data_IF_743211259629
#
_entry.id   IF_743211259629
#
_cell.length_a   1.000
_cell.length_b   1.000
_cell.length_c   1.000
_cell.angle_alpha   90.00
_cell.angle_beta   90.00
_cell.angle_gamma   90.00
#
_symmetry.space_group_name_H-M   'P 1'
#
loop_
_entity.id
_entity.type
_entity.pdbx_description
1 polymer ?
#
# COMPACT_ATOMS: atom_id res chain seq x y z
N UNK A 1 -22.56 17.55 -46.06
CA UNK A 1 -22.59 16.32 -44.65
C UNK A 1 -20.86 16.66 -44.09
N UNK A 2 -20.51 17.37 -42.92
CA UNK A 2 -19.36 17.20 -42.25
C UNK A 2 -19.05 16.36 -41.25
N UNK A 3 -18.32 14.99 -42.01
CA UNK A 3 -17.31 14.56 -41.08
C UNK A 3 -16.54 14.58 -40.03
N UNK A 4 -17.10 14.67 -38.87
CA UNK A 4 -16.29 15.06 -37.95
C UNK A 4 -15.68 13.66 -37.63
N UNK A 5 -14.33 13.43 -37.61
CA UNK A 5 -13.23 12.68 -37.68
C UNK A 5 -12.85 12.65 -35.89
N UNK A 6 -13.34 11.86 -35.24
CA UNK A 6 -12.73 11.66 -33.65
C UNK A 6 -11.72 10.84 -33.84
N UNK A 7 -10.56 11.23 -33.97
CA UNK A 7 -9.32 10.83 -33.17
C UNK A 7 -9.62 10.33 -31.88
N UNK A 8 -9.85 9.44 -31.66
CA UNK A 8 -9.18 8.75 -30.31
C UNK A 8 -7.99 9.13 -29.93
N UNK A 9 -7.65 10.54 -29.08
CA UNK A 9 -6.20 10.39 -28.44
C UNK A 9 -6.02 9.34 -27.69
N UNK A 10 -5.34 8.67 -28.27
CA UNK A 10 -4.76 7.52 -27.05
C UNK A 10 -3.55 7.72 -25.98
N UNK A 11 -4.16 8.07 -24.50
CA UNK A 11 -3.41 8.66 -23.43
C UNK A 11 -1.96 7.71 -23.62
N UNK A 12 -0.59 8.57 -23.70
CA UNK A 12 0.63 7.73 -23.64
C UNK A 12 0.43 7.12 -22.70
N UNK A 13 1.20 5.78 -22.60
CA UNK A 13 1.70 5.00 -21.30
C UNK A 13 2.37 5.78 -20.27
N UNK A 14 2.03 5.45 -19.10
CA UNK A 14 2.61 6.13 -17.72
C UNK A 14 3.80 5.87 -18.48
N UNK A 15 4.91 6.57 -17.77
CA UNK A 15 6.57 6.40 -17.99
C UNK A 15 6.78 5.15 -17.12
N UNK A 16 6.09 5.20 -15.72
CA UNK A 16 6.45 3.99 -15.08
C UNK A 16 6.33 2.60 -15.47
N UNK A 17 5.71 2.40 -16.62
CA UNK A 17 5.28 0.97 -17.39
C UNK A 17 6.19 1.26 -18.81
N UNK A 18 7.50 0.46 -17.50
CA UNK A 18 8.76 -0.12 -19.39
C UNK A 18 9.13 -0.75 -17.85
N UNK A 19 9.35 -1.75 -18.29
CA UNK A 19 9.86 -3.09 -17.58
C UNK A 19 11.46 -3.23 -18.12
N UNK A 20 12.06 -2.60 -19.25
CA UNK A 20 13.32 -2.64 -19.76
C UNK A 20 13.84 -1.96 -19.23
N UNK A 21 13.90 -0.90 -18.48
CA UNK A 21 14.58 0.29 -17.96
C UNK A 21 14.34 -0.11 -16.43
N UNK A 22 13.46 0.12 -15.89
CA UNK A 22 12.85 -0.12 -14.60
C UNK A 22 12.58 -1.60 -13.59
N UNK A 23 12.93 -2.58 -14.69
CA UNK A 23 12.64 -4.01 -13.76
C UNK A 23 12.88 -3.99 -12.52
N UNK A 24 14.45 -4.12 -12.38
CA UNK A 24 14.91 -3.71 -10.83
C UNK A 24 14.01 -3.40 -9.82
N UNK A 25 13.33 -2.43 -10.20
CA UNK A 25 12.45 -1.57 -8.99
C UNK A 25 11.19 -1.41 -8.66
N UNK A 26 10.65 -2.65 -9.92
CA UNK A 26 9.14 -3.25 -9.90
C UNK A 26 8.98 -4.39 -9.66
N UNK A 27 10.06 -5.19 -9.36
CA UNK A 27 9.78 -6.88 -8.81
C UNK A 27 8.95 -6.73 -7.25
N UNK A 28 7.99 -7.49 -7.32
CA UNK A 28 6.44 -7.20 -6.22
C UNK A 28 7.21 -8.21 -5.23
N UNK A 29 8.54 -9.41 -5.40
CA UNK A 29 8.87 -10.07 -4.57
C UNK A 29 9.94 -9.53 -3.78
N UNK A 30 10.77 -8.72 -4.36
CA UNK A 30 11.52 -7.38 -3.28
C UNK A 30 10.87 -6.66 -2.19
N UNK A 31 9.67 -6.81 -2.40
CA UNK A 31 8.72 -6.65 -1.59
C UNK A 31 7.91 -7.42 -0.71
N UNK A 32 7.69 -8.37 -0.72
CA UNK A 32 7.14 -9.46 -0.22
C UNK A 32 8.23 -10.46 0.47
N UNK A 33 9.16 -10.18 -0.10
CA UNK A 33 10.68 -11.35 0.89
C UNK A 33 11.16 -10.35 1.91
N UNK A 34 10.82 -9.04 2.64
CA UNK A 34 11.71 -8.48 3.64
C UNK A 34 11.54 -9.57 5.00
N UNK A 35 12.20 -8.96 5.92
CA UNK A 35 12.29 -9.28 6.93
C UNK A 35 11.08 -9.39 7.66
N UNK A 36 10.60 -10.24 8.73
CA UNK A 36 9.30 -9.87 9.31
C UNK A 36 9.20 -8.79 10.28
N UNK A 37 10.74 -8.35 10.66
CA UNK A 37 10.59 -7.25 11.62
C UNK A 37 10.86 -5.57 10.39
N UNK A 38 10.73 -5.97 9.23
CA UNK A 38 10.24 -4.97 8.67
C UNK A 38 9.33 -4.61 7.91
N UNK A 39 8.58 -3.17 8.94
CA UNK A 39 7.85 -2.75 9.40
C UNK A 39 7.25 -1.24 8.36
N UNK A 40 6.63 -1.03 7.04
CA UNK A 40 5.95 -0.24 6.70
C UNK A 40 4.97 0.56 6.96
N UNK A 41 5.00 2.16 6.71
CA UNK A 41 3.76 2.53 6.86
C UNK A 41 3.46 3.20 5.28
N UNK A 42 1.91 3.30 5.27
CA UNK A 42 1.46 3.73 4.36
C UNK A 42 1.70 5.44 4.64
N UNK A 43 2.05 6.35 3.89
CA UNK A 43 2.64 7.81 4.52
C UNK A 43 1.10 8.68 3.65
N UNK A 44 1.79 8.55 2.43
CA UNK A 44 0.41 9.00 1.73
C UNK A 44 -0.19 8.29 0.51
N UNK A 45 -1.35 8.61 -0.16
CA UNK A 45 -2.79 7.93 -1.12
C UNK A 45 -2.89 9.19 -1.67
N UNK A 46 -3.84 8.80 -2.98
CA UNK A 46 -4.58 9.76 -3.65
C UNK A 46 -5.73 9.39 -3.52
N UNK A 47 -6.24 8.47 -2.69
CA UNK A 47 -7.87 7.60 -1.93
C UNK A 47 -7.69 7.52 -0.93
N UNK A 48 -8.03 8.23 0.39
CA UNK A 48 -8.14 7.86 1.40
C UNK A 48 -9.62 7.11 1.44
N UNK A 49 -9.59 6.08 2.01
CA UNK A 49 -10.45 4.47 3.04
C UNK A 49 -11.34 5.81 3.99
N UNK A 50 -13.03 5.16 3.35
CA UNK A 50 -13.42 6.08 4.62
C UNK A 50 -14.87 4.98 4.52
N UNK A 51 -15.17 5.03 5.79
CA UNK A 51 -16.44 3.97 6.11
C UNK A 51 -17.64 4.74 6.89
N UNK A 52 -18.51 4.20 7.27
CA UNK A 52 -19.72 4.57 8.61
C UNK A 52 -19.87 3.38 9.30
N UNK A 53 -19.13 3.54 10.43
CA UNK A 53 -19.05 2.85 11.15
C UNK A 53 -20.18 3.33 12.47
N UNK A 54 -20.43 1.99 13.07
CA UNK A 54 -21.61 2.24 14.21
C UNK A 54 -20.96 1.67 15.48
N UNK A 55 -20.01 2.61 16.47
CA UNK A 55 -19.60 2.20 17.83
C UNK A 55 -20.49 1.95 18.16
N UNK A 56 -22.11 2.50 18.26
CA UNK A 56 -23.10 2.00 19.07
C UNK A 56 -24.10 1.89 18.50
N UNK A 57 -25.59 1.54 18.90
CA UNK A 57 -26.68 1.27 17.51
C UNK A 57 -26.64 2.63 17.62
N UNK A 58 -27.68 2.76 16.81
CA UNK A 58 -28.06 4.36 15.72
C UNK A 58 -27.29 5.23 16.11
N UNK A 59 -25.86 5.09 16.06
CA UNK A 59 -24.67 6.53 16.37
C UNK A 59 -23.85 6.18 14.98
N UNK A 60 -24.18 6.04 13.62
CA UNK A 60 -23.47 5.95 12.78
C UNK A 60 -22.19 7.55 13.08
N UNK A 61 -21.13 6.73 12.83
CA UNK A 61 -20.06 7.61 12.85
C UNK A 61 -18.92 7.86 11.45
N UNK A 62 -19.00 8.64 10.46
CA UNK A 62 -18.08 8.07 9.12
C UNK A 62 -16.88 8.60 9.95
N UNK A 63 -15.61 7.64 9.60
CA UNK A 63 -14.10 7.31 10.47
C UNK A 63 -13.63 7.45 8.58
N UNK A 64 -12.00 7.81 9.13
CA UNK A 64 -11.25 7.51 7.86
C UNK A 64 -10.41 6.45 8.15
N UNK A 65 -9.67 5.44 7.38
CA UNK A 65 -8.83 4.59 8.00
C UNK A 65 -7.11 5.51 7.73
N UNK A 66 -6.43 5.46 9.03
CA UNK A 66 -5.03 5.90 9.35
C UNK A 66 -4.50 4.62 9.63
N UNK A 67 -2.85 5.20 9.71
CA UNK A 67 -1.57 4.67 10.19
C UNK A 67 -1.74 3.30 9.72
N UNK A 68 -2.31 2.91 8.28
CA UNK A 68 -2.05 2.34 7.62
C UNK A 68 -0.56 1.32 7.80
N UNK A 69 -0.55 0.03 7.96
CA UNK A 69 0.82 -0.45 8.31
C UNK A 69 1.09 -1.95 8.21
N UNK A 70 2.15 -2.43 7.57
CA UNK A 70 2.55 -3.66 6.76
C UNK A 70 3.52 -4.36 7.13
N UNK A 71 3.43 -5.79 7.61
CA UNK A 71 4.72 -6.55 7.14
C UNK A 71 4.16 -7.93 6.60
N UNK A 72 5.09 -8.40 6.14
CA UNK A 72 4.71 -9.82 5.77
C UNK A 72 5.45 -11.55 6.41
N UNK A 73 4.44 -12.41 6.60
CA UNK A 73 4.87 -13.18 7.30
C UNK A 73 4.95 -14.63 6.27
N UNK A 74 4.98 -15.50 6.55
CA UNK A 74 4.69 -16.81 5.64
C UNK A 74 5.34 -17.05 4.70
N UNK A 75 6.33 -16.66 3.97
CA UNK A 75 6.89 -16.61 2.95
C UNK A 75 7.08 -17.89 2.55
N UNK A 76 6.47 -17.89 1.15
CA UNK A 76 7.17 -19.04 0.12
C UNK A 76 7.77 -19.00 -0.86
N UNK A 77 8.62 -18.94 -1.06
CA UNK A 77 9.94 -18.21 -2.12
C UNK A 77 9.50 -19.16 -3.60
N UNK A 78 9.76 -20.49 -3.67
CA UNK A 78 8.91 -21.13 -4.80
C UNK A 78 7.54 -19.99 -5.35
N UNK A 79 6.77 -20.25 -4.98
CA UNK A 79 5.59 -19.70 -4.96
C UNK A 79 5.64 -17.93 -5.66
N UNK A 80 6.11 -17.32 -4.68
CA UNK A 80 6.45 -16.05 -4.24
C UNK A 80 5.06 -15.56 -3.52
N UNK A 81 4.59 -16.30 -2.82
CA UNK A 81 3.56 -16.28 -2.01
C UNK A 81 3.70 -15.50 -0.29
N UNK A 82 3.06 -14.88 0.17
CA UNK A 82 2.91 -14.51 1.53
C UNK A 82 1.92 -13.81 2.21
N UNK A 83 2.01 -13.93 3.14
CA UNK A 83 0.41 -13.30 4.44
C UNK A 83 0.83 -11.75 4.65
N UNK A 84 0.11 -11.02 4.45
CA UNK A 84 0.39 -9.52 3.89
C UNK A 84 -0.15 -9.34 5.45
N UNK A 85 0.12 -8.74 6.48
CA UNK A 85 -0.06 -8.37 7.98
C UNK A 85 -0.65 -6.91 8.03
N UNK A 86 -1.66 -6.18 7.93
CA UNK A 86 -1.84 -4.89 8.11
C UNK A 86 -2.16 -4.89 9.67
N UNK A 87 -1.67 -3.26 10.22
CA UNK A 87 -2.55 -2.42 11.28
C UNK A 87 -2.88 -1.52 10.66
N UNK A 88 -3.89 -0.58 11.17
CA UNK A 88 -4.36 0.37 11.29
C UNK A 88 -5.38 1.15 12.31
N UNK A 89 -5.82 2.29 12.28
CA UNK A 89 -6.48 3.06 12.75
C UNK A 89 -7.43 3.95 12.26
N UNK A 90 -8.36 4.61 13.22
CA UNK A 90 -10.29 4.78 12.72
C UNK A 90 -9.64 6.21 13.38
N UNK A 91 -10.09 7.23 12.71
CA UNK A 91 -10.31 8.94 13.06
C UNK A 91 -11.37 9.00 13.74
N UNK A 92 -12.48 7.85 13.71
CA UNK A 92 -13.90 8.01 14.70
C UNK A 92 -13.29 8.01 16.43
N UNK A 93 -14.13 9.19 17.37
CA UNK A 93 -13.77 9.36 18.35
C UNK A 93 -13.91 8.57 19.27
N UNK A 94 -15.28 7.51 19.30
CA UNK A 94 -14.94 6.33 19.77
C UNK A 94 -14.16 5.03 19.41
N UNK A 95 -13.75 4.99 18.58
CA UNK A 95 -12.16 4.12 18.44
C UNK A 95 -11.21 4.57 18.18
N UNK A 96 -10.68 6.15 18.77
CA UNK A 96 -9.64 6.42 18.95
C UNK A 96 -8.53 5.66 19.63
N UNK A 97 -7.20 5.89 19.51
CA UNK A 97 -6.11 4.79 20.39
C UNK A 97 -6.37 3.12 19.75
N UNK A 98 -7.34 3.13 19.05
CA UNK A 98 -7.85 1.23 19.14
C UNK A 98 -6.29 0.95 17.82
N UNK A 99 -6.12 -0.11 17.87
CA UNK A 99 -5.13 -0.46 16.43
C UNK A 99 -6.79 -1.96 16.29
N UNK A 100 -6.82 -1.96 14.55
CA UNK A 100 -7.26 -3.00 14.13
C UNK A 100 -6.35 -4.10 13.25
N UNK A 101 -6.83 -5.00 13.02
CA UNK A 101 -5.93 -5.95 12.22
C UNK A 101 -6.73 -6.66 10.82
N UNK A 102 -5.64 -7.04 9.90
CA UNK A 102 -6.11 -7.40 8.84
C UNK A 102 -5.20 -7.97 8.13
N UNK A 103 -5.59 -9.25 7.54
CA UNK A 103 -5.21 -10.79 6.76
C UNK A 103 -5.48 -10.90 5.70
N UNK A 104 -4.11 -10.89 4.92
CA UNK A 104 -4.27 -11.34 3.16
C UNK A 104 -3.37 -11.93 2.74
N UNK A 105 -3.84 -13.45 1.86
CA UNK A 105 -2.67 -13.92 1.59
C UNK A 105 -2.51 -13.51 0.10
N UNK A 106 -1.60 -13.14 -0.31
CA UNK A 106 -0.64 -12.71 -1.55
C UNK A 106 -0.34 -13.32 -2.35
N UNK A 107 -0.29 -12.76 -3.52
CA UNK A 107 1.18 -13.57 -4.38
C UNK A 107 1.82 -12.52 -5.66
N UNK A 108 3.02 -13.03 -5.72
CA UNK A 108 3.11 -12.10 -7.15
C UNK A 108 2.72 -12.17 -8.06
N UNK A 109 2.67 -11.87 -9.31
CA UNK A 109 2.27 -11.99 -10.65
C UNK A 109 2.44 -11.26 -11.33
N UNK A 110 2.77 -11.65 -12.98
CA UNK A 110 3.19 -10.60 -14.02
C UNK A 110 1.78 -9.65 -14.33
N UNK A 111 1.72 -8.76 -14.94
CA UNK A 111 1.02 -7.74 -15.33
C UNK A 111 1.24 -6.86 -16.19
N UNK A 112 0.45 -6.02 -17.21
CA UNK A 112 0.94 -5.06 -18.17
C UNK A 112 2.10 -5.59 -19.25
N UNK A 113 1.66 -7.21 -19.62
CA UNK A 113 2.71 -7.84 -20.38
C UNK A 113 4.17 -8.11 -19.82
N UNK A 114 4.11 -7.78 -19.08
CA UNK A 114 6.04 -7.73 -17.93
C UNK A 114 6.22 -9.35 -17.99
N UNK A 115 7.86 -9.80 -18.07
CA UNK A 115 8.21 -10.79 -18.00
C UNK A 115 8.04 -10.97 -16.29
N UNK A 116 8.68 -9.89 -15.83
CA UNK A 116 8.63 -10.03 -14.19
C UNK A 116 7.38 -9.84 -13.59
N UNK A 117 7.64 -10.29 -12.28
CA UNK A 117 6.14 -10.52 -11.24
C UNK A 117 6.14 -9.30 -10.65
N UNK A 118 5.55 -8.07 -11.64
CA UNK A 118 5.43 -7.00 -10.80
C UNK A 118 4.12 -6.23 -10.38
N UNK A 119 3.59 -7.41 -9.86
CA UNK A 119 2.29 -6.83 -8.98
C UNK A 119 1.90 -7.87 -7.96
N UNK A 120 1.59 -7.47 -6.71
CA UNK A 120 0.94 -7.83 -6.19
C UNK A 120 -0.53 -8.51 -6.11
N UNK A 121 -1.00 -9.48 -5.83
CA UNK A 121 -2.45 -10.17 -6.61
C UNK A 121 -3.00 -10.66 -4.69
N UNK A 122 -4.34 -9.76 -4.86
CA UNK A 122 -4.45 -10.25 -3.49
C UNK A 122 -6.12 -10.39 -3.08
N UNK A 123 -6.79 -11.47 -2.34
CA UNK A 123 -8.24 -11.44 -2.40
C UNK A 123 -9.38 -10.20 -1.99
N UNK A 124 -9.61 -9.71 -2.58
CA UNK A 124 -10.68 -8.28 -2.46
C UNK A 124 -11.53 -8.81 -1.45
N UNK A 125 -12.57 -9.21 -2.27
CA UNK A 125 -13.65 -10.40 -2.06
C UNK A 125 -13.54 -11.98 -2.35
N UNK A 126 -14.78 -12.24 -1.89
CA UNK A 126 -14.73 -13.98 -2.02
C UNK A 126 -14.85 -13.88 -3.51
N UNK A 127 -14.99 -13.38 -4.35
CA UNK A 127 -15.46 -13.72 -6.28
C UNK A 127 -14.30 -12.41 -6.64
N UNK A 128 -13.16 -11.66 -6.25
CA UNK A 128 -13.12 -10.73 -6.84
C UNK A 128 -11.30 -10.13 -6.36
N UNK A 129 -10.50 -10.41 -7.05
CA UNK A 129 -9.46 -9.95 -6.93
C UNK A 129 -8.38 -8.98 -7.41
N UNK A 130 -7.87 -8.25 -7.05
CA UNK A 130 -7.63 -7.24 -6.64
C UNK A 130 -5.96 -6.82 -6.80
N UNK A 131 -5.33 -5.76 -7.26
CA UNK A 131 -3.87 -5.68 -7.56
C UNK A 131 -3.63 -4.36 -7.36
N UNK A 132 -2.09 -4.55 -6.48
CA UNK A 132 -1.44 -3.44 -6.51
C UNK A 132 -0.02 -3.96 -7.46
N UNK A 133 0.33 -2.73 -8.50
CA UNK A 133 1.18 -2.74 -9.49
C UNK A 133 2.24 -2.19 -8.73
N UNK A 134 3.87 -2.54 -8.78
CA UNK A 134 4.80 -1.90 -7.93
C UNK A 134 5.43 -0.77 -9.29
N UNK A 135 5.30 -0.02 -9.00
CA UNK A 135 5.36 1.33 -9.61
C UNK A 135 6.98 1.93 -9.55
N UNK A 136 7.44 1.33 -8.25
CA UNK A 136 9.03 1.85 -7.25
C UNK A 136 9.00 1.05 -6.04
N UNK A 137 10.08 0.50 -6.02
CA UNK A 137 10.83 0.25 -4.81
C UNK A 137 12.12 0.01 -4.94
N UNK A 138 12.96 0.41 -3.88
CA UNK A 138 13.88 0.62 -3.56
C UNK A 138 14.52 -0.47 -2.63
N UNK A 139 13.31 -1.53 -2.37
CA UNK A 139 13.43 -2.52 -1.79
C UNK A 139 14.09 -2.17 0.10
N UNK A 140 14.22 -1.40 0.63
CA UNK A 140 14.36 -0.85 1.85
C UNK A 140 13.65 0.54 2.38
N UNK A 141 13.74 1.78 1.59
CA UNK A 141 13.06 2.77 2.44
C UNK A 141 11.82 2.85 1.94
N UNK A 142 11.29 2.76 0.73
CA UNK A 142 9.86 2.85 0.26
C UNK A 142 9.55 2.17 -0.76
N UNK A 143 8.26 1.92 -1.06
CA UNK A 143 7.31 1.12 -2.40
C UNK A 143 6.59 2.34 -2.43
N UNK A 144 6.26 2.37 -3.84
CA UNK A 144 5.44 2.99 -4.31
C UNK A 144 4.50 2.11 -5.27
N UNK A 145 3.37 1.69 -5.04
CA UNK A 145 2.16 1.17 -6.06
C UNK A 145 1.26 2.03 -7.06
N UNK A 146 0.43 1.62 -7.57
CA UNK A 146 -0.36 1.92 -8.61
C UNK A 146 -1.65 0.89 -8.07
N UNK A 147 -3.07 1.87 -7.72
CA UNK A 147 -3.91 0.89 -6.92
C UNK A 147 -5.14 1.35 -8.44
N UNK A 148 -5.20 0.34 -9.02
CA UNK A 148 -5.72 0.74 -10.57
C UNK A 148 -7.38 0.63 -10.44
N UNK A 149 -8.10 0.06 -9.25
CA UNK A 149 -9.45 0.11 -8.73
C UNK A 149 -9.91 1.33 -8.30
N UNK A 150 -8.84 2.48 -7.71
CA UNK A 150 -8.86 3.97 -7.50
C UNK A 150 -8.82 4.73 -8.51
N UNK A 151 -9.28 6.18 -8.71
CA UNK A 151 -8.85 7.10 -9.24
C UNK A 151 -8.81 6.86 -10.75
N UNK A 152 -9.83 6.46 -11.51
CA UNK A 152 -10.27 5.73 -12.64
C UNK A 152 -8.56 5.23 -13.45
N UNK A 153 -8.05 4.44 -12.51
CA UNK A 153 -6.90 3.29 -12.81
C UNK A 153 -5.64 4.36 -12.43
N UNK A 154 -4.85 5.46 -11.93
CA UNK A 154 -4.57 6.20 -11.56
C UNK A 154 -4.14 6.56 -9.58
N UNK A 155 -4.47 5.67 -9.23
CA UNK A 155 -4.99 5.68 -7.76
C UNK A 155 -3.36 5.20 -7.37
N UNK A 156 -2.67 6.02 -6.78
CA UNK A 156 -1.52 5.28 -5.79
C UNK A 156 -1.66 5.81 -4.57
N UNK A 157 -0.25 4.45 -3.84
CA UNK A 157 -0.12 4.42 -2.50
C UNK A 157 1.24 4.47 -1.94
N UNK A 158 2.12 5.29 -1.27
CA UNK A 158 3.39 5.87 -0.86
C UNK A 158 3.69 4.60 0.20
N UNK A 159 3.86 4.02 0.46
CA UNK A 159 4.83 2.94 1.89
C UNK A 159 6.17 3.42 1.71
N UNK A 160 5.97 3.72 3.55
CA UNK A 160 7.58 4.25 3.96
C UNK A 160 7.93 3.36 5.24
N UNK A 161 9.10 2.90 5.04
CA UNK A 161 9.79 1.87 6.42
C UNK A 161 9.53 2.46 7.40
N UNK A 162 9.21 1.85 8.79
CA UNK A 162 9.01 2.42 9.78
C UNK A 162 10.17 3.39 10.43
N UNK A 163 11.38 3.44 10.19
CA UNK A 163 12.24 4.19 10.64
C UNK A 163 12.32 5.65 9.84
N UNK A 164 11.65 5.85 8.63
CA UNK A 164 11.70 6.85 7.90
C UNK A 164 9.63 7.49 7.71
N UNK A 165 9.62 6.60 8.80
CA UNK A 165 7.87 7.08 8.20
C UNK A 165 7.62 8.88 9.22
N UNK A 166 8.31 8.91 9.55
CA UNK A 166 8.36 10.72 10.37
C UNK A 166 9.13 12.01 9.38
N UNK A 167 10.24 11.08 8.35
CA UNK A 167 11.09 11.63 7.58
C UNK A 167 11.25 11.24 6.98
N UNK A 168 10.45 11.09 5.64
CA UNK A 168 10.06 10.45 4.43
C UNK A 168 10.99 10.91 3.56
N UNK A 169 12.50 9.81 2.84
CA UNK A 169 13.04 9.86 1.68
C UNK A 169 12.73 11.28 0.78
N UNK A 170 13.67 11.89 0.47
CA UNK A 170 13.35 12.87 -0.81
C UNK A 170 12.88 12.15 -2.18
N UNK A 171 13.78 11.17 -2.06
CA UNK A 171 13.54 10.20 -3.34
C UNK A 171 12.05 10.02 -3.70
N UNK A 172 11.80 8.88 -2.92
CA UNK A 172 10.38 8.71 -2.16
C UNK A 172 8.89 9.49 -2.31
N UNK A 173 9.52 10.93 -2.03
CA UNK A 173 8.53 11.97 -2.44
C UNK A 173 8.31 12.44 -3.75
N UNK A 174 9.79 12.65 -4.14
CA UNK A 174 10.00 13.18 -5.19
C UNK A 174 8.99 12.52 -6.30
N UNK A 175 9.25 11.02 -6.41
CA UNK A 175 8.57 9.85 -7.45
C UNK A 175 7.65 9.84 -7.32
N UNK A 176 6.69 9.72 -6.39
CA UNK A 176 4.74 9.89 -5.39
C UNK A 176 4.64 11.19 -6.55
N UNK A 177 4.96 12.38 -6.10
CA UNK A 177 4.72 13.76 -6.43
C UNK A 177 4.57 13.34 -8.21
N UNK A 178 5.85 13.01 -8.81
CA UNK A 178 6.04 13.10 -10.21
C UNK A 178 4.82 12.12 -10.83
N UNK A 179 4.62 10.93 -10.36
CA UNK A 179 3.72 9.60 -10.96
C UNK A 179 2.43 9.91 -10.30
N UNK A 180 2.32 10.62 -9.42
CA UNK A 180 0.73 10.78 -8.75
C UNK A 180 0.29 12.09 -8.01
N UNK A 181 0.51 13.06 -8.22
CA UNK A 181 0.66 14.14 -7.63
C UNK A 181 -0.72 14.98 -8.21
N UNK A 182 -0.76 14.60 -9.73
CA UNK A 182 -1.92 14.74 -10.40
C UNK A 182 -3.34 14.16 -9.99
N UNK A 183 -3.37 13.09 -9.47
CA UNK A 183 -4.40 12.42 -8.84
C UNK A 183 -4.73 12.93 -7.44
N UNK A 184 -3.92 13.73 -6.73
CA UNK A 184 -3.75 14.48 -5.30
C UNK A 184 -3.10 13.29 -4.27
N UNK A 185 -2.97 14.44 -3.07
CA UNK A 185 -2.34 13.75 -2.13
C UNK A 185 -3.56 13.90 -0.70
N UNK A 186 -3.30 12.71 0.15
CA UNK A 186 -3.80 12.26 1.49
C UNK A 186 -2.93 12.20 2.15
N UNK A 187 -2.41 12.60 3.60
CA UNK A 187 -1.53 11.92 4.55
C UNK A 187 -2.36 11.09 5.02
N UNK A 188 -1.70 9.77 5.36
CA UNK A 188 -2.13 8.68 5.86
C UNK A 188 -1.56 8.24 7.10
N UNK A 189 -0.67 9.27 7.70
CA UNK A 189 0.52 8.56 8.79
C UNK A 189 0.63 9.54 9.65
N UNK A 190 -0.01 10.03 10.89
CA UNK A 190 -0.87 10.90 11.66
C UNK A 190 -0.23 10.48 12.66
N UNK A 191 0.99 10.73 13.41
CA UNK A 191 1.82 11.03 14.27
C UNK A 191 1.07 10.95 15.69
N UNK A 192 -0.02 11.87 15.60
CA UNK A 192 -0.53 11.91 17.12
C UNK A 192 -1.46 10.63 17.00
N UNK A 193 -2.02 9.95 16.21
CA UNK A 193 -3.29 9.20 15.76
C UNK A 193 -2.73 7.66 15.99
N UNK A 194 -1.27 7.65 15.30
CA UNK A 194 -0.70 6.51 15.27
C UNK A 194 -0.12 5.57 16.30
N UNK A 195 0.21 6.31 17.37
CA UNK A 195 0.70 5.71 18.58
C UNK A 195 0.55 4.64 18.96
N UNK A 196 -1.26 4.29 18.84
CA UNK A 196 -1.44 2.76 19.55
C UNK A 196 -0.70 1.73 18.07
N UNK A 197 -1.20 2.00 17.16
CA UNK A 197 -0.47 1.06 16.13
C UNK A 197 1.04 0.83 15.74
N UNK A 198 1.94 1.59 16.56
CA UNK A 198 3.40 1.57 17.05
C UNK A 198 3.53 0.87 17.67
N UNK A 199 3.09 0.94 18.78
CA UNK A 199 2.97 0.43 20.01
C UNK A 199 2.74 -1.16 20.08
N UNK A 200 1.20 -1.58 19.12
CA UNK A 200 1.46 -2.92 18.95
C UNK A 200 2.52 -3.41 17.82
N UNK A 201 2.90 -3.16 17.09
CA UNK A 201 4.74 -3.31 16.25
C UNK A 201 5.57 -3.35 17.56
N UNK A 202 6.04 -2.87 17.92
CA UNK A 202 7.37 -2.88 18.72
C UNK A 202 6.70 -3.91 20.09
N UNK A 203 5.44 -4.11 20.77
CA UNK A 203 5.33 -4.91 21.34
C UNK A 203 5.24 -6.89 20.74
N UNK A 204 5.14 -7.20 19.78
CA UNK A 204 5.13 -8.30 19.08
C UNK A 204 6.70 -8.38 18.68
N UNK A 205 7.43 -7.76 18.54
CA UNK A 205 8.66 -7.85 17.95
C UNK A 205 9.31 -8.61 19.29
N UNK A 206 9.32 -7.66 20.68
CA UNK A 206 9.94 -7.75 21.99
C UNK A 206 8.98 -9.46 22.43
N UNK A 207 8.24 -9.55 22.19
CA UNK A 207 7.54 -11.04 21.93
C UNK A 207 7.82 -12.17 21.06
N UNK A 208 8.46 -12.22 20.06
CA UNK A 208 9.15 -12.94 19.12
C UNK A 208 10.26 -13.08 19.58
N UNK A 209 10.82 -11.94 20.11
CA UNK A 209 12.53 -12.38 21.31
C UNK A 209 12.49 -13.50 22.50
N UNK A 210 11.78 -13.05 22.80
CA UNK A 210 11.31 -13.66 24.27
C UNK A 210 11.02 -15.27 24.12
N UNK A 211 10.82 -15.99 22.96
CA UNK A 211 10.89 -17.52 22.73
C UNK A 211 11.77 -17.36 22.37
N UNK A 212 12.92 -17.48 22.40
CA UNK A 212 14.62 -18.28 21.76
C UNK A 212 15.44 -17.86 22.86
N UNK A 213 15.05 -18.39 24.00
CA UNK A 213 15.65 -18.90 25.76
C UNK A 213 15.50 -20.09 25.54
#
# INVERSE_FOLDING_TARGET
MTTVCITARQEASPIWINEERLRQYQMAWTIMNRSQHDVYFQVATTRPVKEIIYPKYNMPELTEFKCWSVKYSNQDQQKETALREFKYALTSVHRRNQAYYLYENVKAIPTLGYTIKNTIEYEYTRERNETDRVMFTDGNACDLYNVPRTNNGKGCELWVKSSFKENVPACCSFIFDMLCGAAGRHDVYDKSLCGKVVQTWQDEDKDGGKNKT
#
